data_IF_577880989736
#
_entry.id   IF_577880989736
#
_cell.length_a   1.000
_cell.length_b   1.000
_cell.length_c   1.000
_cell.angle_alpha   90.00
_cell.angle_beta   90.00
_cell.angle_gamma   90.00
#
_symmetry.space_group_name_H-M   'P 1'
#
loop_
_entity.id
_entity.type
_entity.pdbx_description
1 polymer ?
#
# COMPACT_ATOMS: atom_id res chain seq x y z
N UNK A 1 2.38 41.40 -54.24
CA UNK A 1 3.42 40.85 -53.76
C UNK A 1 3.76 41.54 -52.03
N UNK A 2 3.42 40.78 -51.26
CA UNK A 2 3.65 40.95 -50.37
C UNK A 2 5.15 41.24 -49.54
N UNK A 3 5.53 42.59 -49.65
CA UNK A 3 7.06 42.97 -48.99
C UNK A 3 7.83 42.08 -48.00
N UNK A 4 7.12 41.73 -47.20
CA UNK A 4 7.57 41.02 -45.85
C UNK A 4 7.58 39.33 -46.57
N UNK A 5 6.91 39.05 -46.87
CA UNK A 5 7.14 37.67 -47.42
C UNK A 5 8.34 37.21 -48.52
N UNK A 6 9.02 38.13 -49.00
CA UNK A 6 9.97 38.10 -50.09
C UNK A 6 11.21 38.37 -48.91
N UNK A 7 11.13 39.01 -47.94
CA UNK A 7 12.43 39.08 -47.15
C UNK A 7 12.58 38.02 -46.10
N UNK A 8 11.20 37.05 -45.89
CA UNK A 8 11.39 36.28 -45.06
C UNK A 8 11.85 35.10 -45.73
N UNK A 9 11.78 34.81 -46.93
CA UNK A 9 12.02 33.72 -48.56
C UNK A 9 13.78 34.16 -48.34
N UNK A 10 14.54 35.30 -48.34
CA UNK A 10 15.77 35.80 -48.24
C UNK A 10 16.43 35.38 -47.02
N UNK A 11 15.87 35.61 -46.01
CA UNK A 11 16.30 35.14 -44.90
C UNK A 11 16.46 33.37 -44.82
N UNK A 12 15.62 33.04 -44.90
CA UNK A 12 15.69 31.43 -45.00
C UNK A 12 16.73 30.84 -45.94
N UNK A 13 16.58 31.28 -47.19
CA UNK A 13 17.51 30.70 -47.88
C UNK A 13 19.21 31.36 -47.65
N UNK A 14 19.36 32.11 -47.02
CA UNK A 14 20.47 32.69 -46.41
C UNK A 14 20.81 32.05 -45.60
N UNK A 15 20.07 31.35 -44.41
CA UNK A 15 20.03 30.44 -43.38
C UNK A 15 20.23 29.02 -43.95
N UNK A 16 19.87 28.46 -45.17
CA UNK A 16 19.78 27.04 -45.63
C UNK A 16 21.47 27.40 -46.19
N UNK A 17 21.73 28.12 -46.62
CA UNK A 17 22.91 28.15 -47.59
C UNK A 17 24.52 28.26 -47.12
N UNK A 18 24.15 28.80 -45.35
CA UNK A 18 25.11 28.38 -44.85
C UNK A 18 25.42 26.49 -44.28
N UNK A 19 23.99 25.79 -44.39
CA UNK A 19 23.79 24.55 -44.35
C UNK A 19 24.64 23.75 -45.38
N UNK A 20 24.31 24.29 -46.48
CA UNK A 20 24.83 24.18 -47.96
C UNK A 20 26.64 24.03 -48.03
N UNK A 21 27.29 25.26 -47.50
CA UNK A 21 28.45 25.30 -47.72
C UNK A 21 29.29 24.51 -46.47
N UNK A 22 28.74 24.31 -45.51
CA UNK A 22 28.84 23.86 -44.27
C UNK A 22 28.96 21.94 -44.68
N UNK A 23 29.97 21.60 -45.63
CA UNK A 23 30.18 20.23 -45.86
C UNK A 23 30.65 19.53 -44.42
N UNK A 24 29.49 18.43 -43.61
CA UNK A 24 29.75 18.10 -42.19
C UNK A 24 31.02 17.13 -42.25
N UNK A 25 32.24 17.97 -41.60
CA UNK A 25 33.79 17.54 -41.51
C UNK A 25 33.41 16.33 -40.69
N UNK A 26 33.74 15.52 -40.82
CA UNK A 26 33.67 14.01 -40.23
C UNK A 26 32.84 12.89 -41.19
N UNK A 27 32.57 13.06 -42.19
CA UNK A 27 31.28 12.29 -42.99
C UNK A 27 32.83 11.28 -43.22
N UNK A 28 31.99 10.22 -42.89
CA UNK A 28 32.99 9.06 -43.55
C UNK A 28 32.88 8.70 -45.15
N UNK A 29 34.36 8.31 -45.38
CA UNK A 29 34.81 8.29 -46.60
C UNK A 29 34.07 7.25 -47.57
N UNK A 30 33.45 7.95 -48.11
CA UNK A 30 32.62 6.66 -49.08
C UNK A 30 33.47 5.39 -49.60
N UNK A 31 34.78 5.28 -49.92
CA UNK A 31 35.62 4.56 -50.28
C UNK A 31 35.84 3.28 -48.66
N UNK A 32 35.84 3.96 -47.82
CA UNK A 32 35.93 3.72 -46.24
C UNK A 32 35.25 3.37 -45.44
N UNK A 33 34.34 3.29 -46.07
CA UNK A 33 33.03 3.73 -45.05
C UNK A 33 32.66 2.30 -44.38
N UNK A 34 32.47 1.69 -44.78
CA UNK A 34 32.30 0.02 -44.36
C UNK A 34 33.19 -0.27 -43.12
N UNK A 35 34.82 0.18 -42.86
CA UNK A 35 36.02 -0.19 -42.44
C UNK A 35 35.14 0.25 -40.99
N UNK A 36 35.08 1.74 -41.44
CA UNK A 36 34.48 2.82 -40.37
C UNK A 36 33.35 2.44 -39.55
N UNK A 37 31.67 2.04 -40.65
CA UNK A 37 30.73 1.46 -39.68
C UNK A 37 32.00 -0.20 -39.01
N UNK A 38 32.24 -1.19 -39.40
CA UNK A 38 32.80 -2.07 -38.57
C UNK A 38 33.53 -1.89 -37.10
N UNK A 39 33.73 -0.36 -37.21
CA UNK A 39 34.51 0.42 -35.58
C UNK A 39 33.42 0.39 -34.50
N UNK A 40 32.36 1.01 -35.33
CA UNK A 40 31.15 1.30 -34.40
C UNK A 40 30.48 0.15 -33.93
N UNK A 41 30.14 -0.18 -32.33
CA UNK A 41 29.65 -1.14 -31.71
C UNK A 41 28.43 -1.86 -31.75
N UNK A 42 27.69 -0.73 -32.66
CA UNK A 42 26.13 -1.13 -32.94
C UNK A 42 26.22 -1.96 -34.23
N UNK A 43 27.18 -1.48 -35.36
CA UNK A 43 26.94 -1.91 -36.84
C UNK A 43 28.42 -2.77 -36.82
N UNK A 44 28.73 -3.46 -35.81
CA UNK A 44 30.23 -4.43 -35.82
C UNK A 44 29.39 -6.02 -36.78
N UNK A 45 29.66 -5.93 -37.94
CA UNK A 45 29.29 -7.49 -38.49
C UNK A 45 29.41 -8.49 -37.86
N UNK A 46 30.90 -8.28 -37.07
CA UNK A 46 31.71 -9.35 -36.17
C UNK A 46 32.07 -9.16 -35.06
N UNK A 47 32.33 -9.51 -33.68
CA UNK A 47 32.37 -9.22 -32.37
C UNK A 47 34.11 -9.52 -32.60
N UNK A 48 35.23 -8.42 -32.70
CA UNK A 48 36.05 -8.49 -31.93
C UNK A 48 36.72 -9.46 -31.41
N UNK A 49 37.71 -9.79 -32.03
CA UNK A 49 38.74 -11.04 -31.78
C UNK A 49 40.26 -10.54 -30.63
N UNK A 50 39.92 -9.04 -30.09
CA UNK A 50 40.85 -8.64 -29.35
C UNK A 50 40.35 -8.02 -28.08
N UNK A 51 41.13 -8.48 -26.93
CA UNK A 51 41.42 -8.33 -25.44
C UNK A 51 40.39 -7.07 -25.46
N UNK A 52 39.35 -7.14 -24.07
CA UNK A 52 38.66 -6.59 -23.65
C UNK A 52 38.66 -5.81 -22.74
N UNK A 53 39.68 -5.71 -22.20
CA UNK A 53 40.73 -4.62 -21.43
C UNK A 53 40.50 -3.05 -22.10
N UNK A 54 41.00 -2.67 -23.28
CA UNK A 54 41.41 -1.53 -24.04
C UNK A 54 40.45 -0.95 -24.58
N UNK A 55 39.07 -0.83 -24.60
CA UNK A 55 37.84 0.04 -24.42
C UNK A 55 36.24 0.14 -23.53
N UNK A 56 36.08 0.68 -22.34
CA UNK A 56 35.25 0.72 -21.77
C UNK A 56 33.81 0.99 -22.18
N UNK A 57 33.77 1.06 -22.82
CA UNK A 57 32.38 1.10 -23.98
C UNK A 57 32.02 -0.53 -24.73
N UNK A 58 32.98 -1.50 -24.96
CA UNK A 58 33.22 -2.74 -25.52
C UNK A 58 32.29 -3.36 -24.20
N UNK A 59 33.49 -3.03 -23.14
CA UNK A 59 32.77 -3.53 -21.18
C UNK A 59 31.71 -3.20 -20.87
N UNK A 60 31.27 -2.29 -21.01
CA UNK A 60 29.58 -1.68 -20.93
C UNK A 60 28.97 -2.25 -21.89
N UNK A 61 29.08 -2.19 -23.18
CA UNK A 61 28.08 -3.25 -24.02
C UNK A 61 27.88 -4.80 -23.71
N UNK A 62 29.20 -5.04 -23.24
CA UNK A 62 29.26 -7.00 -22.92
C UNK A 62 28.80 -6.98 -21.73
N UNK A 63 28.88 -5.91 -20.32
CA UNK A 63 28.48 -6.21 -19.61
C UNK A 63 26.50 -6.26 -19.30
N UNK A 64 26.18 -5.66 -20.66
CA UNK A 64 24.53 -5.53 -21.01
C UNK A 64 24.37 -6.63 -22.04
N UNK A 65 25.36 -7.86 -22.98
CA UNK A 65 25.44 -8.46 -23.26
C UNK A 65 25.79 -9.38 -22.46
N UNK A 66 26.59 -9.80 -21.33
CA UNK A 66 26.33 -10.84 -20.63
C UNK A 66 24.84 -11.20 -20.20
N UNK A 67 24.75 -11.74 -21.03
CA UNK A 67 23.53 -12.50 -21.16
C UNK A 67 22.97 -13.64 -19.77
N UNK A 68 22.04 -12.84 -18.39
CA UNK A 68 22.17 -14.03 -17.29
C UNK A 68 20.60 -14.67 -18.11
N UNK A 69 21.30 -16.09 -18.22
CA UNK A 69 20.22 -16.95 -18.49
C UNK A 69 19.02 -16.82 -18.27
N UNK A 70 18.90 -16.32 -17.09
CA UNK A 70 17.64 -15.96 -16.69
C UNK A 70 16.52 -14.34 -17.56
N UNK A 71 17.35 -13.61 -17.98
CA UNK A 71 16.68 -12.59 -18.02
C UNK A 71 16.79 -13.13 -19.66
N UNK A 72 17.53 -13.68 -20.52
CA UNK A 72 17.19 -14.54 -22.18
C UNK A 72 16.19 -15.27 -21.62
N UNK A 73 15.87 -16.31 -21.07
CA UNK A 73 14.60 -16.66 -20.69
C UNK A 73 13.38 -15.98 -20.28
N UNK A 74 13.32 -14.91 -20.15
CA UNK A 74 12.39 -13.97 -19.94
C UNK A 74 11.86 -13.50 -21.07
N UNK A 75 12.80 -12.80 -21.99
CA UNK A 75 13.01 -12.47 -23.32
C UNK A 75 12.36 -13.54 -24.35
N UNK A 76 12.46 -14.38 -24.56
CA UNK A 76 12.04 -15.97 -25.33
C UNK A 76 10.81 -16.04 -24.57
N UNK A 77 10.61 -15.83 -23.72
CA UNK A 77 9.07 -15.96 -22.68
C UNK A 77 8.18 -15.40 -23.78
N UNK A 78 8.48 -14.11 -23.39
CA UNK A 78 7.66 -12.41 -23.91
C UNK A 78 7.31 -12.59 -25.54
N UNK A 79 8.29 -12.87 -25.96
CA UNK A 79 8.62 -13.47 -27.08
C UNK A 79 7.67 -14.28 -27.86
N UNK A 80 7.88 -15.26 -27.14
CA UNK A 80 6.89 -16.48 -27.21
C UNK A 80 5.24 -15.91 -27.06
N UNK A 81 5.14 -15.12 -25.70
CA UNK A 81 3.51 -14.80 -25.77
C UNK A 81 3.28 -14.13 -26.97
N UNK A 82 4.03 -13.28 -27.95
CA UNK A 82 3.61 -12.06 -28.51
C UNK A 82 3.31 -12.89 -29.93
N UNK A 83 3.93 -13.93 -30.20
CA UNK A 83 3.71 -14.92 -31.24
C UNK A 83 2.38 -16.04 -30.95
N UNK A 84 2.43 -15.98 -29.57
CA UNK A 84 0.99 -17.07 -29.56
C UNK A 84 -0.19 -15.84 -29.12
N UNK A 85 0.22 -14.48 -29.00
CA UNK A 85 -1.31 -13.39 -29.27
C UNK A 85 -1.47 -13.60 -30.88
N UNK A 86 -0.90 -13.62 -31.56
CA UNK A 86 -0.59 -13.70 -32.86
C UNK A 86 -1.54 -14.65 -33.61
N UNK A 87 -1.63 -15.77 -33.25
CA UNK A 87 -1.52 -17.11 -33.31
C UNK A 87 -0.57 -17.83 -34.33
N UNK A 88 0.32 -17.13 -34.30
CA UNK A 88 1.67 -17.91 -35.24
C UNK A 88 2.26 -18.92 -34.29
N UNK A 89 1.38 -19.92 -33.91
CA UNK A 89 2.16 -21.11 -33.34
C UNK A 89 3.19 -21.79 -33.13
N UNK A 90 3.71 -21.71 -34.29
CA UNK A 90 4.81 -22.22 -34.98
C UNK A 90 5.93 -21.87 -34.10
N UNK A 91 6.18 -20.36 -34.60
CA UNK A 91 7.29 -19.46 -33.71
C UNK A 91 6.95 -19.16 -32.62
N UNK A 92 5.98 -19.42 -31.99
CA UNK A 92 5.87 -19.40 -30.81
C UNK A 92 6.54 -20.67 -30.04
N UNK A 93 6.44 -22.08 -30.31
CA UNK A 93 7.02 -22.93 -30.07
C UNK A 93 8.73 -22.96 -30.11
N UNK A 94 9.10 -22.10 -31.35
CA UNK A 94 10.65 -22.16 -30.98
C UNK A 94 11.04 -21.24 -30.38
N UNK A 95 10.67 -20.08 -30.04
CA UNK A 95 10.89 -18.77 -29.15
C UNK A 95 10.67 -19.69 -27.69
N UNK A 96 9.37 -20.24 -27.43
CA UNK A 96 9.93 -21.13 -26.07
C UNK A 96 10.87 -21.88 -26.14
N UNK A 97 10.79 -22.71 -26.86
CA UNK A 97 12.31 -23.71 -27.08
C UNK A 97 13.62 -23.10 -27.05
N UNK A 98 13.72 -22.51 -27.47
CA UNK A 98 15.13 -21.39 -27.25
C UNK A 98 15.03 -20.80 -25.57
N UNK A 99 14.26 -20.21 -25.19
CA UNK A 99 13.59 -20.26 -23.48
C UNK A 99 14.42 -21.20 -22.62
N UNK A 100 13.68 -22.23 -23.30
CA UNK A 100 13.69 -23.58 -22.16
C UNK A 100 15.26 -23.65 -22.62
N UNK A 101 16.31 -23.68 -23.87
CA UNK A 101 17.57 -24.32 -23.90
C UNK A 101 18.41 -23.28 -23.12
N UNK A 102 17.99 -22.36 -22.81
CA UNK A 102 18.82 -21.57 -21.62
C UNK A 102 19.11 -21.75 -20.58
N UNK A 103 18.03 -22.81 -20.32
CA UNK A 103 18.54 -23.54 -18.27
C UNK A 103 18.60 -23.05 -17.29
N UNK A 104 17.36 -22.10 -17.41
CA UNK A 104 17.71 -20.85 -16.68
C UNK A 104 17.52 -21.70 -14.71
N UNK A 105 18.22 -21.10 -13.74
CA UNK A 105 17.92 -21.82 -12.34
C UNK A 105 16.43 -21.68 -11.83
N UNK A 106 15.67 -20.45 -12.17
CA UNK A 106 14.45 -20.28 -12.09
C UNK A 106 13.26 -21.09 -12.74
N UNK A 107 12.66 -21.91 -11.44
CA UNK A 107 12.13 -23.48 -11.50
C UNK A 107 10.47 -23.15 -11.99
N UNK A 108 10.34 -21.42 -11.61
CA UNK A 108 8.93 -20.62 -12.20
C UNK A 108 8.83 -20.52 -13.33
N UNK A 109 10.12 -19.76 -14.04
CA UNK A 109 9.88 -19.25 -15.23
C UNK A 109 9.93 -20.46 -15.91
N UNK A 110 10.84 -21.56 -16.03
CA UNK A 110 10.76 -23.44 -16.44
C UNK A 110 9.29 -23.55 -16.71
N UNK A 111 8.67 -23.92 -15.25
CA UNK A 111 7.25 -24.10 -15.33
C UNK A 111 6.33 -23.81 -16.14
N UNK A 112 6.60 -22.12 -16.44
CA UNK A 112 5.86 -21.53 -17.24
C UNK A 112 6.13 -21.68 -18.74
N UNK A 113 7.30 -21.58 -19.45
CA UNK A 113 7.59 -21.85 -20.75
C UNK A 113 7.17 -23.33 -21.62
N UNK A 114 7.21 -24.43 -20.46
CA UNK A 114 6.87 -25.30 -20.73
C UNK A 114 5.01 -25.33 -20.95
N UNK A 115 4.31 -24.87 -19.72
CA UNK A 115 3.14 -25.23 -19.50
C UNK A 115 2.92 -23.72 -21.28
N UNK A 116 3.53 -22.59 -21.75
CA UNK A 116 3.09 -22.40 -22.30
C UNK A 116 3.28 -22.69 -23.80
N UNK A 117 4.80 -23.33 -23.99
CA UNK A 117 4.79 -24.19 -25.25
C UNK A 117 3.92 -25.83 -25.25
N UNK A 118 3.24 -26.11 -24.11
CA UNK A 118 2.61 -27.01 -24.03
C UNK A 118 1.04 -26.15 -24.90
N UNK A 119 1.09 -25.18 -24.57
CA UNK A 119 -0.29 -24.16 -25.27
C UNK A 119 -0.77 -24.02 -26.94
N UNK A 120 0.41 -23.94 -27.16
CA UNK A 120 0.99 -23.62 -28.77
C UNK A 120 0.94 -25.19 -28.99
N UNK A 121 1.47 -26.28 -28.84
CA UNK A 121 1.45 -27.19 -29.48
C UNK A 121 0.02 -28.34 -29.21
N UNK A 122 -0.93 -27.64 -28.36
CA UNK A 122 -2.15 -27.72 -28.53
C UNK A 122 -2.78 -27.07 -29.26
N UNK A 123 -3.09 -26.03 -29.64
CA UNK A 123 -3.49 -25.60 -30.92
C UNK A 123 -3.19 -25.70 -32.49
N UNK A 124 -1.91 -26.41 -32.39
CA UNK A 124 -1.59 -26.88 -33.84
C UNK A 124 -1.53 -28.67 -33.90
N UNK A 125 -2.43 -29.16 -32.65
CA UNK A 125 -2.78 -30.38 -32.77
C UNK A 125 -1.82 -31.52 -32.46
N UNK A 126 -1.25 -30.94 -31.94
CA UNK A 126 0.19 -31.92 -31.03
C UNK A 126 -0.12 -32.19 -29.89
N UNK A 127 -1.13 -33.16 -30.38
CA UNK A 127 -1.41 -33.34 -28.53
C UNK A 127 -0.30 -34.27 -27.45
N UNK A 128 0.27 -35.25 -27.92
CA UNK A 128 1.14 -35.85 -27.34
C UNK A 128 2.49 -35.37 -26.74
N UNK A 129 2.83 -34.55 -27.68
CA UNK A 129 4.09 -33.59 -27.47
C UNK A 129 3.20 -32.19 -26.62
N UNK A 130 2.32 -31.72 -26.51
CA UNK A 130 2.06 -30.94 -25.42
C UNK A 130 1.56 -31.38 -24.16
N UNK A 131 0.97 -32.91 -23.95
CA UNK A 131 1.42 -33.92 -23.07
C UNK A 131 2.40 -34.10 -22.60
N UNK A 132 3.42 -33.76 -22.72
CA UNK A 132 4.96 -34.41 -22.30
C UNK A 132 5.73 -32.94 -22.05
N UNK A 133 4.95 -31.47 -22.61
CA UNK A 133 5.52 -30.40 -22.33
C UNK A 133 4.61 -30.19 -20.94
N UNK A 134 3.22 -30.61 -20.51
CA UNK A 134 2.65 -30.46 -19.15
C UNK A 134 3.40 -31.21 -18.35
N UNK A 135 3.48 -32.38 -18.71
CA UNK A 135 4.51 -33.10 -17.35
C UNK A 135 5.46 -32.73 -16.86
N UNK A 136 6.52 -32.14 -18.20
CA UNK A 136 7.87 -31.38 -17.81
C UNK A 136 7.50 -30.52 -16.96
N UNK A 137 6.64 -29.24 -17.25
CA UNK A 137 6.13 -28.34 -16.42
C UNK A 137 5.88 -28.88 -15.23
N UNK A 138 5.21 -29.85 -14.87
CA UNK A 138 4.86 -30.62 -13.19
C UNK A 138 6.24 -31.33 -12.57
N UNK A 139 7.05 -31.73 -13.44
CA UNK A 139 8.37 -31.78 -12.65
C UNK A 139 9.32 -30.98 -12.53
N UNK A 140 9.17 -29.42 -12.49
CA UNK A 140 9.44 -28.06 -12.24
C UNK A 140 9.06 -27.62 -11.26
N UNK A 141 7.76 -27.57 -11.34
CA UNK A 141 6.71 -26.72 -10.45
C UNK A 141 5.60 -27.99 -10.12
N UNK A 142 5.45 -29.31 -9.15
CA UNK A 142 4.50 -30.14 -9.04
C UNK A 142 2.99 -29.02 -9.02
N UNK A 143 2.76 -28.19 -8.27
CA UNK A 143 1.66 -27.04 -7.94
C UNK A 143 1.21 -26.06 -8.88
N UNK A 144 1.72 -26.12 -10.26
CA UNK A 144 1.67 -25.32 -11.08
C UNK A 144 0.42 -25.94 -12.08
N UNK A 145 -0.59 -25.60 -11.38
CA UNK A 145 -2.28 -24.97 -11.87
C UNK A 145 -2.35 -25.01 -12.95
N UNK A 146 -2.40 -24.22 -13.93
CA UNK A 146 -1.94 -24.13 -15.30
C UNK A 146 -2.11 -25.51 -16.32
N UNK A 147 -0.64 -25.79 -15.53
CA UNK A 147 -0.19 -27.27 -16.49
C UNK A 147 -0.73 -28.56 -16.21
N UNK A 148 -1.27 -28.53 -15.02
CA UNK A 148 -2.41 -29.67 -14.36
C UNK A 148 -3.31 -29.51 -15.45
N UNK A 149 -4.36 -28.44 -15.69
CA UNK A 149 -5.11 -27.93 -16.61
C UNK A 149 -5.13 -28.48 -17.61
N UNK A 150 -4.16 -28.04 -17.94
CA UNK A 150 -3.04 -28.41 -19.53
C UNK A 150 -3.33 -29.96 -20.25
N UNK A 151 -2.78 -30.61 -19.00
CA UNK A 151 -2.68 -32.12 -18.95
C UNK A 151 -3.58 -32.69 -19.14
N UNK A 152 -4.92 -32.21 -17.75
CA UNK A 152 -6.21 -32.87 -18.23
C UNK A 152 -6.98 -32.37 -19.37
N UNK A 153 -6.93 -31.62 -20.10
CA UNK A 153 -7.48 -31.00 -21.44
C UNK A 153 -7.25 -32.71 -22.53
N UNK A 154 -5.99 -33.08 -22.14
CA UNK A 154 -5.46 -34.10 -23.21
C UNK A 154 -5.37 -35.54 -22.52
N UNK A 155 -5.28 -35.57 -21.38
CA UNK A 155 -5.60 -36.88 -20.88
C UNK A 155 -6.51 -36.63 -19.59
N UNK A 156 -7.86 -36.73 -19.67
CA UNK A 156 -8.83 -36.59 -18.71
C UNK A 156 -8.68 -37.73 -17.55
N UNK A 157 -8.25 -38.84 -18.13
CA UNK A 157 -8.24 -39.92 -17.31
C UNK A 157 -6.71 -40.01 -15.89
N UNK A 158 -5.86 -38.82 -16.41
CA UNK A 158 -4.25 -39.48 -15.53
C UNK A 158 -4.81 -38.48 -14.06
N UNK A 159 -5.22 -40.11 -13.14
CA UNK A 159 -5.23 -39.63 -11.85
C UNK A 159 -4.59 -39.07 -10.83
N UNK A 160 -2.99 -39.10 -11.09
CA UNK A 160 -2.26 -38.21 -10.52
C UNK A 160 -2.45 -36.33 -10.57
N UNK A 161 -3.14 -35.79 -12.36
CA UNK A 161 -3.30 -34.73 -12.33
C UNK A 161 -4.49 -34.31 -11.64
N UNK A 162 -5.13 -35.55 -11.76
CA UNK A 162 -6.84 -34.86 -11.17
C UNK A 162 -6.60 -35.13 -9.42
N UNK A 163 -6.24 -35.69 -8.24
CA UNK A 163 -5.88 -35.16 -7.49
C UNK A 163 -5.31 -34.22 -6.90
N UNK A 164 -4.36 -33.61 -7.47
CA UNK A 164 -3.72 -32.31 -7.41
C UNK A 164 -4.81 -31.40 -7.91
N UNK A 165 -5.34 -31.34 -8.71
CA UNK A 165 -6.51 -30.08 -9.10
C UNK A 165 -7.61 -30.28 -7.75
N UNK A 166 -8.11 -31.56 -7.59
CA UNK A 166 -8.62 -31.51 -6.51
C UNK A 166 -8.23 -30.64 -5.09
N UNK A 167 -6.98 -31.06 -4.57
CA UNK A 167 -6.54 -30.72 -4.08
C UNK A 167 -6.08 -29.13 -4.00
N UNK A 168 -5.97 -28.83 -5.18
CA UNK A 168 -5.80 -26.96 -5.26
C UNK A 168 -7.09 -26.57 -5.18
N UNK A 169 -8.29 -26.94 -5.82
CA UNK A 169 -9.32 -26.58 -5.54
C UNK A 169 -9.98 -26.27 -4.46
N UNK A 170 -10.00 -27.28 -3.23
CA UNK A 170 -10.03 -27.52 -1.93
C UNK A 170 -9.29 -26.01 -1.17
N UNK A 171 -7.78 -25.97 -1.38
CA UNK A 171 -7.10 -24.96 -1.19
C UNK A 171 -7.91 -23.30 -1.39
N UNK A 172 -8.40 -23.60 -2.84
CA UNK A 172 -8.76 -22.07 -3.20
C UNK A 172 -10.31 -21.58 -2.62
N UNK A 173 -11.41 -22.98 -2.55
CA UNK A 173 -12.35 -22.61 -1.63
C UNK A 173 -12.13 -22.46 -0.35
N UNK A 174 -10.78 -22.44 0.41
CA UNK A 174 -10.76 -22.46 1.79
C UNK A 174 -10.20 -20.96 1.89
N UNK A 175 -9.49 -20.49 1.04
CA UNK A 175 -8.88 -18.97 0.75
C UNK A 175 -9.70 -17.80 0.32
N UNK A 176 -10.54 -18.45 -0.66
CA UNK A 176 -12.06 -17.78 -0.51
C UNK A 176 -13.12 -17.86 0.09
N UNK A 177 -13.28 -18.85 1.69
CA UNK A 177 -13.61 -18.32 2.71
C UNK A 177 -13.18 -17.03 3.46
N UNK A 178 -11.88 -17.62 3.74
CA UNK A 178 -11.38 -16.56 4.46
C UNK A 178 -11.30 -15.13 4.30
N UNK A 179 -11.41 -14.76 2.77
CA UNK A 179 -11.11 -13.60 2.13
C UNK A 179 -12.47 -13.28 2.33
N UNK A 180 -13.86 -13.94 2.21
CA UNK A 180 -15.01 -13.13 2.18
C UNK A 180 -15.10 -13.08 4.15
N UNK A 181 -14.85 -13.95 4.58
CA UNK A 181 -14.56 -13.51 6.56
C UNK A 181 -13.79 -12.15 6.78
N UNK A 182 -12.59 -11.99 6.08
CA UNK A 182 -12.41 -10.60 6.42
C UNK A 182 -12.46 -9.82 5.83
N UNK A 183 -13.56 -9.90 4.64
CA UNK A 183 -14.32 -8.46 4.28
C UNK A 183 -15.74 -8.23 4.38
N UNK A 184 -15.68 -9.79 5.09
CA UNK A 184 -17.19 -9.15 5.90
C UNK A 184 -16.90 -8.30 7.42
N UNK A 185 -15.70 -8.78 8.04
CA UNK A 185 -15.12 -8.08 9.46
C UNK A 185 -14.80 -6.72 9.51
N UNK A 186 -13.95 -6.16 7.85
CA UNK A 186 -13.92 -5.37 8.03
C UNK A 186 -15.27 -4.18 7.55
N UNK A 187 -15.98 -4.64 6.57
CA UNK A 187 -17.10 -3.86 6.65
C UNK A 187 -17.69 -3.76 7.79
N UNK A 188 -18.21 -4.63 8.61
CA UNK A 188 -18.72 -4.51 9.99
C UNK A 188 -18.09 -3.72 10.77
N UNK A 189 -16.87 -3.84 10.79
CA UNK A 189 -16.11 -2.31 11.46
C UNK A 189 -16.12 -0.68 10.99
N UNK A 190 -16.52 -0.74 9.70
CA UNK A 190 -16.66 0.41 8.76
C UNK A 190 -18.17 0.46 9.22
N UNK A 191 -19.08 0.05 9.15
CA UNK A 191 -20.26 0.25 9.58
C UNK A 191 -20.50 0.64 10.68
N UNK A 192 -19.80 0.18 12.05
CA UNK A 192 -19.57 0.64 13.76
C UNK A 192 -19.09 2.19 13.23
N UNK A 193 -17.82 2.57 12.72
CA UNK A 193 -17.14 3.11 12.53
C UNK A 193 -17.71 4.18 12.04
N UNK A 194 -18.80 4.71 11.25
CA UNK A 194 -19.38 5.33 10.13
C UNK A 194 -20.80 5.81 11.22
N UNK A 195 -21.72 4.78 12.24
CA UNK A 195 -22.16 4.85 12.77
C UNK A 195 -21.62 5.89 14.05
N UNK A 196 -21.01 5.61 14.86
CA UNK A 196 -19.94 6.36 15.87
C UNK A 196 -19.94 7.87 14.96
N UNK A 197 -18.81 8.13 14.53
CA UNK A 197 -18.85 9.28 13.44
C UNK A 197 -20.60 10.34 13.33
N UNK A 198 -21.00 9.59 12.81
CA UNK A 198 -22.53 10.16 12.53
C UNK A 198 -23.08 10.85 13.99
N UNK A 199 -22.70 9.78 15.10
CA UNK A 199 -23.62 10.24 16.29
C UNK A 199 -23.10 11.21 16.94
N UNK A 200 -21.24 11.16 16.71
CA UNK A 200 -20.72 12.39 17.30
C UNK A 200 -20.96 13.63 16.45
N UNK A 201 -21.00 13.54 14.86
CA UNK A 201 -21.43 14.86 14.11
C UNK A 201 -22.82 15.54 14.71
N UNK A 202 -23.48 14.51 15.04
CA UNK A 202 -24.89 14.92 15.32
C UNK A 202 -25.09 15.62 16.76
N UNK A 203 -24.29 15.76 17.34
CA UNK A 203 -23.89 16.27 18.56
C UNK A 203 -23.02 17.73 18.58
N UNK A 204 -23.12 17.64 17.88
CA UNK A 204 -21.91 18.75 17.18
C UNK A 204 -20.77 19.30 18.04
N UNK A 205 -19.87 17.98 18.44
CA UNK A 205 -18.94 18.03 18.79
C UNK A 205 -17.50 17.93 18.15
N UNK A 206 -17.00 19.13 18.27
CA UNK A 206 -15.83 19.06 17.33
C UNK A 206 -14.82 18.19 16.93
N UNK A 207 -13.83 17.74 16.21
CA UNK A 207 -12.86 17.13 16.06
C UNK A 207 -11.50 17.79 15.47
N UNK A 208 -10.65 17.82 15.73
CA UNK A 208 -9.67 18.62 15.75
C UNK A 208 -8.90 17.41 14.24
N UNK A 209 -8.72 18.05 12.60
CA UNK A 209 -8.26 17.65 11.78
C UNK A 209 -6.60 17.15 12.35
N UNK A 210 -5.85 16.48 13.01
CA UNK A 210 -4.98 15.90 12.54
C UNK A 210 -4.24 15.62 10.79
N UNK A 211 -3.92 16.37 10.96
CA UNK A 211 -3.24 16.47 8.99
C UNK A 211 -1.61 15.40 9.35
N UNK A 212 -2.15 14.17 9.37
CA UNK A 212 -1.24 13.66 9.18
C UNK A 212 -0.64 13.13 7.43
N UNK A 213 0.69 14.07 7.12
CA UNK A 213 0.95 13.84 5.18
C UNK A 213 1.16 12.34 4.93
N UNK A 214 0.13 11.67 5.56
CA UNK A 214 0.15 10.61 4.75
C UNK A 214 -1.53 10.40 4.43
N UNK A 215 -1.14 10.20 3.04
CA UNK A 215 -3.19 10.26 2.20
C UNK A 215 -4.35 9.24 3.09
N UNK A 216 -3.61 8.15 4.01
CA UNK A 216 -5.05 7.08 4.27
C UNK A 216 -5.44 7.12 5.92
N UNK A 217 -5.12 7.85 6.50
CA UNK A 217 -5.42 8.07 7.84
C UNK A 217 -6.57 9.35 8.15
N UNK A 218 -8.30 9.45 8.10
CA UNK A 218 -8.74 10.37 8.51
C UNK A 218 -8.59 10.76 9.66
N UNK A 219 -8.92 12.11 10.66
CA UNK A 219 -8.67 12.21 11.90
C UNK A 219 -9.55 11.73 12.72
N UNK A 220 -10.01 10.70 12.63
CA UNK A 220 -11.08 9.98 13.38
C UNK A 220 -10.50 8.67 13.13
N UNK A 221 -9.63 7.84 12.44
CA UNK A 221 -8.83 7.11 12.64
C UNK A 221 -8.37 7.12 14.01
N UNK A 222 -7.99 8.08 14.89
CA UNK A 222 -6.87 8.53 15.63
C UNK A 222 -8.28 8.94 16.78
N UNK A 223 -9.62 8.87 16.46
CA UNK A 223 -10.24 8.55 18.23
C UNK A 223 -10.87 7.32 18.23
N UNK A 224 -11.25 6.36 16.95
CA UNK A 224 -11.02 5.06 16.97
C UNK A 224 -10.35 4.35 16.86
N UNK A 225 -8.80 4.77 17.57
CA UNK A 225 -7.41 3.85 16.86
C UNK A 225 -6.60 4.59 17.83
N UNK A 226 -7.02 5.55 18.64
CA UNK A 226 -6.05 5.87 19.61
C UNK A 226 -6.11 5.19 21.21
N UNK A 227 -4.64 4.55 20.45
CA UNK A 227 -4.36 3.56 21.74
C UNK A 227 -4.22 4.54 22.76
N UNK A 228 -5.09 5.22 23.57
CA UNK A 228 -4.55 5.48 25.03
C UNK A 228 -4.22 4.96 25.32
N UNK A 229 -3.11 4.97 27.05
CA UNK A 229 -2.08 4.05 27.31
C UNK A 229 -3.38 2.89 27.89
N UNK A 230 -4.61 2.60 28.44
CA UNK A 230 -5.65 1.57 28.50
C UNK A 230 -6.18 1.09 27.73
N UNK A 231 -5.99 1.76 26.47
CA UNK A 231 -6.96 1.18 25.48
C UNK A 231 -7.99 1.39 25.07
N UNK A 232 -9.18 1.77 25.72
CA UNK A 232 -10.11 2.44 25.84
C UNK A 232 -10.74 3.56 24.60
N UNK A 233 -11.48 3.05 24.36
CA UNK A 233 -12.65 3.76 22.98
C UNK A 233 -13.75 4.53 23.34
N UNK A 234 -14.22 5.25 22.44
CA UNK A 234 -15.15 6.11 22.28
C UNK A 234 -16.57 4.66 21.96
N UNK A 235 -17.71 4.40 23.06
CA UNK A 235 -18.54 3.39 21.76
C UNK A 235 -19.89 4.35 22.13
N UNK A 236 -20.81 3.59 21.17
CA UNK A 236 -21.78 3.94 21.40
C UNK A 236 -22.62 2.37 21.68
N UNK A 237 -23.40 3.23 22.35
CA UNK A 237 -24.64 2.27 23.04
C UNK A 237 -25.78 1.21 22.17
N UNK A 238 -26.66 0.67 22.75
CA UNK A 238 -27.44 0.32 21.60
C UNK A 238 -29.01 1.36 21.37
N UNK A 239 -28.80 2.26 22.60
CA UNK A 239 -29.45 3.05 22.67
C UNK A 239 -29.00 4.76 22.21
N UNK A 240 -28.08 4.36 21.20
CA UNK A 240 -27.45 5.36 20.48
C UNK A 240 -26.43 6.69 21.34
N UNK A 241 -26.94 6.31 22.64
CA UNK A 241 -26.00 7.03 23.62
C UNK A 241 -24.16 6.94 23.09
N UNK A 242 -23.24 7.82 23.62
CA UNK A 242 -22.12 8.08 23.39
C UNK A 242 -21.41 7.65 25.06
N UNK A 243 -20.51 7.11 25.05
CA UNK A 243 -19.48 6.74 26.35
C UNK A 243 -18.00 7.03 25.86
N UNK A 244 -17.35 7.48 26.63
CA UNK A 244 -15.83 8.31 26.93
C UNK A 244 -15.17 8.18 27.24
N UNK A 245 -14.13 7.35 26.88
CA UNK A 245 -12.95 7.65 27.91
C UNK A 245 -12.32 8.81 28.27
N UNK A 246 -12.42 8.50 29.67
CA UNK A 246 -12.09 10.18 30.12
C UNK A 246 -10.76 10.18 31.11
N UNK A 247 -9.79 11.24 31.36
CA UNK A 247 -8.86 11.16 32.67
C UNK A 247 -9.17 12.75 33.57
N UNK A 248 -9.12 12.11 34.85
CA UNK A 248 -9.34 13.08 35.46
C UNK A 248 -7.53 13.03 36.31
N UNK A 249 -7.10 14.61 36.12
CA UNK A 249 -6.05 14.62 36.82
C UNK A 249 -5.85 15.59 38.17
N UNK A 250 -5.07 15.10 38.95
CA UNK A 250 -5.22 16.14 40.26
C UNK A 250 -3.94 16.60 40.18
N UNK A 251 -3.82 18.09 40.12
CA UNK A 251 -2.60 18.99 39.77
C UNK A 251 -1.62 18.68 41.06
N UNK A 252 -2.24 19.27 41.78
CA UNK A 252 -2.22 19.17 43.96
C UNK A 252 -1.22 17.95 44.05
N UNK A 253 -1.14 16.53 43.79
CA UNK A 253 -0.81 15.54 43.83
C UNK A 253 -0.28 15.05 42.89
N UNK A 254 -0.01 15.29 41.42
CA UNK A 254 0.22 14.32 40.51
C UNK A 254 -0.10 13.57 40.50
N UNK A 255 -1.40 13.31 40.23
CA UNK A 255 -2.07 11.97 40.37
C UNK A 255 -3.24 12.16 39.19
N UNK A 256 -3.36 10.57 38.16
CA UNK A 256 -4.55 10.41 37.72
C UNK A 256 -5.35 9.62 37.87
N UNK A 257 -6.68 9.49 37.27
CA UNK A 257 -7.68 8.41 37.18
C UNK A 257 -8.49 8.83 35.67
N UNK A 258 -8.79 6.84 35.56
CA UNK A 258 -8.60 6.96 34.12
C UNK A 258 -10.37 6.13 34.31
N UNK A 259 -11.22 6.87 33.59
CA UNK A 259 -12.46 6.04 33.41
C UNK A 259 -12.63 5.82 32.20
N UNK A 260 -12.63 4.29 32.44
CA UNK A 260 -13.22 3.41 30.80
C UNK A 260 -13.91 4.21 30.02
N UNK A 261 -15.43 4.40 30.49
CA UNK A 261 -16.54 4.53 30.00
C UNK A 261 -17.43 5.36 30.58
N UNK A 262 -17.18 6.96 30.69
CA UNK A 262 -18.16 7.88 31.10
C UNK A 262 -19.75 7.99 29.69
N UNK A 263 -20.38 7.69 30.96
CA UNK A 263 -21.64 7.62 29.46
C UNK A 263 -22.09 9.62 29.58
N UNK A 264 -22.50 10.02 28.09
CA UNK A 264 -22.33 10.90 27.90
C UNK A 264 -23.60 12.29 28.66
N UNK A 265 -24.59 11.34 29.16
CA UNK A 265 -25.59 11.65 30.13
C UNK A 265 -25.01 11.96 32.05
N UNK A 266 -23.83 11.16 32.10
CA UNK A 266 -23.64 11.23 33.51
C UNK A 266 -23.53 12.61 33.94
N UNK A 267 -23.71 12.83 34.75
CA UNK A 267 -22.94 14.06 35.44
C UNK A 267 -21.33 13.88 36.11
N UNK A 268 -20.78 15.17 36.19
CA UNK A 268 -19.48 14.60 36.86
C UNK A 268 -19.84 14.95 38.57
N UNK A 269 -20.65 15.34 39.06
CA UNK A 269 -20.62 14.94 40.36
C UNK A 269 -21.18 13.68 40.75
N UNK A 270 -21.59 12.80 39.76
CA UNK A 270 -22.36 11.29 40.01
C UNK A 270 -20.56 10.23 40.68
N UNK A 271 -20.05 11.00 39.60
CA UNK A 271 -18.80 10.20 38.94
C UNK A 271 -17.81 10.39 40.48
N UNK A 272 -17.45 12.15 40.60
CA UNK A 272 -17.02 12.23 41.38
C UNK A 272 -17.12 11.95 43.31
N UNK A 273 -18.42 11.35 43.16
CA UNK A 273 -19.26 10.98 44.45
C UNK A 273 -18.82 9.78 44.69
N UNK A 274 -19.15 8.73 43.55
CA UNK A 274 -18.37 7.55 43.51
C UNK A 274 -17.12 7.50 43.90
N UNK A 275 -16.44 8.18 43.33
CA UNK A 275 -14.58 7.98 43.48
C UNK A 275 -14.07 8.19 44.86
N UNK A 276 -15.14 9.56 45.50
CA UNK A 276 -14.42 10.32 46.76
C UNK A 276 -15.17 9.94 47.97
N UNK A 277 -16.19 9.07 47.93
CA UNK A 277 -17.05 8.93 49.27
C UNK A 277 -16.82 7.88 50.31
N UNK A 278 -16.53 6.89 49.56
CA UNK A 278 -16.67 5.78 50.91
C UNK A 278 -15.05 5.53 50.99
N UNK A 279 -14.08 6.06 50.50
CA UNK A 279 -12.63 5.22 50.61
C UNK A 279 -11.92 6.56 50.19
N UNK A 280 -11.40 8.54 50.89
CA UNK A 280 -10.60 8.66 50.29
C UNK A 280 -9.47 8.16 50.12
N UNK A 281 -8.78 8.73 48.87
CA UNK A 281 -7.60 8.45 48.39
C UNK A 281 -6.18 8.43 49.22
N UNK A 282 -5.32 7.22 49.29
CA UNK A 282 -4.08 7.56 49.81
C UNK A 282 -3.61 8.73 50.12
N UNK A 283 -3.43 9.58 48.81
CA UNK A 283 -2.29 10.38 48.57
C UNK A 283 -2.90 11.96 49.25
N UNK A 284 -4.43 11.52 49.49
CA UNK A 284 -5.56 12.89 49.73
C UNK A 284 -5.23 12.77 52.12
N UNK A 285 -4.04 12.83 51.85
CA UNK A 285 -3.78 13.24 53.54
C UNK A 285 -4.61 13.97 54.34
N UNK A 286 -5.03 15.56 53.59
CA UNK A 286 -5.08 16.72 54.29
C UNK A 286 -6.91 16.27 54.27
N UNK A 287 -7.57 15.39 53.44
CA UNK A 287 -8.88 15.22 53.07
C UNK A 287 -9.28 16.52 52.61
N UNK A 288 -8.73 17.04 51.42
CA UNK A 288 -9.57 18.36 50.85
C UNK A 288 -10.40 17.59 49.68
N UNK A 289 -10.50 16.42 48.83
CA UNK A 289 -10.65 15.97 47.71
C UNK A 289 -12.31 15.66 48.63
N UNK A 290 -12.78 16.05 48.71
CA UNK A 290 -14.31 15.51 49.39
C UNK A 290 -15.34 15.89 48.26
N UNK A 291 -16.28 15.17 47.63
CA UNK A 291 -16.99 15.25 46.25
C UNK A 291 -17.68 16.55 46.19
N UNK A 292 -18.23 17.34 47.25
CA UNK A 292 -19.07 18.71 47.46
C UNK A 292 -17.83 20.19 47.46
N UNK A 293 -16.42 19.47 47.41
CA UNK A 293 -15.72 20.79 47.42
C UNK A 293 -14.70 20.68 46.26
N UNK A 294 -15.35 19.93 45.38
CA UNK A 294 -14.43 19.65 43.97
C UNK A 294 -14.61 20.51 43.09
N UNK A 295 -14.12 20.91 42.27
CA UNK A 295 -14.32 21.80 41.26
C UNK A 295 -13.36 21.43 40.14
N UNK A 296 -14.03 21.19 38.47
CA UNK A 296 -13.50 20.89 37.09
C UNK A 296 -13.64 21.85 36.55
N UNK A 297 -12.49 21.59 35.40
CA UNK A 297 -11.98 22.60 35.04
C UNK A 297 -11.84 21.26 33.45
N UNK A 298 -11.64 22.11 32.10
CA UNK A 298 -11.05 21.75 31.32
C UNK A 298 -10.23 23.09 30.86
N UNK A 299 -8.99 22.21 30.06
CA UNK A 299 -8.10 23.01 28.98
C UNK A 299 -8.17 22.90 27.84
N UNK A 300 -9.17 24.50 27.13
CA UNK A 300 -8.60 24.93 25.50
C UNK A 300 -7.50 25.27 25.52
N UNK A 301 -6.90 23.88 24.88
CA UNK A 301 -5.48 23.95 24.16
C UNK A 301 -5.45 25.44 22.82
N UNK A 302 -6.47 25.44 22.38
CA UNK A 302 -6.56 27.08 21.44
C UNK A 302 -6.10 28.25 21.92
N UNK A 303 -6.97 28.52 23.36
CA UNK A 303 -6.83 29.65 23.90
C UNK A 303 -5.99 29.90 25.29
N UNK A 304 -5.35 28.34 25.36
CA UNK A 304 -4.76 28.37 26.44
C UNK A 304 -5.11 28.75 27.72
N UNK A 305 -6.63 28.20 28.49
CA UNK A 305 -7.21 28.49 29.12
C UNK A 305 -7.92 27.69 29.82
N UNK A 306 -8.13 27.82 31.21
CA UNK A 306 -8.75 26.62 32.23
C UNK A 306 -9.91 27.83 32.28
N UNK A 307 -11.53 26.38 31.60
CA UNK A 307 -12.55 26.74 31.88
C UNK A 307 -13.04 25.58 33.00
N UNK A 308 -13.79 26.23 34.05
CA UNK A 308 -14.63 26.18 34.84
C UNK A 308 -15.98 25.07 34.88
N UNK A 309 -16.19 23.63 35.07
CA UNK A 309 -17.51 22.99 34.93
C UNK A 309 -18.21 23.12 36.15
N UNK A 310 -19.03 23.48 36.14
CA UNK A 310 -20.41 23.24 37.23
C UNK A 310 -20.76 21.49 37.04
N UNK A 311 -20.19 20.61 38.48
CA UNK A 311 -20.29 19.50 38.28
C UNK A 311 -21.62 18.95 38.33
N UNK A 312 -22.85 19.57 38.02
CA UNK A 312 -24.10 19.04 38.00
C UNK A 312 -24.18 19.10 36.79
N UNK A 313 -23.31 19.74 35.92
CA UNK A 313 -23.22 19.31 34.26
C UNK A 313 -23.10 17.89 33.94
N UNK A 314 -23.86 17.29 33.31
CA UNK A 314 -23.20 16.08 31.64
C UNK A 314 -22.27 16.37 31.15
N UNK A 315 -21.50 14.99 30.96
CA UNK A 315 -20.25 15.16 29.95
C UNK A 315 -20.76 15.59 28.89
N UNK A 316 -21.71 15.56 28.06
CA UNK A 316 -22.40 16.04 26.62
C UNK A 316 -22.18 17.41 26.45
N UNK A 317 -22.84 17.95 27.59
CA UNK A 317 -23.28 19.69 27.73
C UNK A 317 -22.04 20.07 27.67
N UNK A 318 -20.52 19.30 28.49
CA UNK A 318 -19.41 20.31 28.46
C UNK A 318 -18.63 19.98 26.72
N UNK A 319 -19.19 18.87 26.28
CA UNK A 319 -18.37 18.39 24.91
C UNK A 319 -19.23 19.19 23.97
N UNK A 320 -19.87 19.62 24.24
CA UNK A 320 -20.26 20.70 22.94
C UNK A 320 -20.46 22.36 23.72
N UNK A 321 -19.44 22.50 24.42
CA UNK A 321 -19.14 23.93 24.86
C UNK A 321 -18.03 24.34 23.26
N UNK A 322 -18.46 26.05 23.25
CA UNK A 322 -18.65 26.51 21.93
C UNK A 322 -16.23 26.41 21.85
N UNK A 323 -15.52 26.77 23.27
CA UNK A 323 -14.08 26.99 23.18
C UNK A 323 -13.65 25.77 23.75
N UNK A 324 -13.94 24.29 23.31
CA UNK A 324 -13.15 23.21 23.48
C UNK A 324 -12.11 23.09 22.10
N UNK A 325 -11.03 23.21 22.41
CA UNK A 325 -10.16 22.06 21.55
C UNK A 325 -9.95 20.99 21.51
N UNK A 326 -9.87 19.80 21.10
CA UNK A 326 -9.54 18.33 20.98
C UNK A 326 -8.29 18.04 21.16
N UNK A 327 -9.04 17.08 22.00
CA UNK A 327 -8.08 15.54 22.53
C UNK A 327 -8.26 14.29 22.48
N UNK A 328 -8.24 13.07 21.59
CA UNK A 328 -9.02 12.04 22.08
C UNK A 328 -8.73 11.23 23.13
N UNK A 329 -8.26 12.02 24.39
CA UNK A 329 -8.56 11.67 25.86
C UNK A 329 -9.11 12.53 25.92
N UNK A 330 -10.37 12.96 27.00
CA UNK A 330 -10.59 14.02 27.50
C UNK A 330 -10.34 14.09 28.60
N UNK A 331 -9.43 15.31 28.93
CA UNK A 331 -8.28 15.49 30.27
C UNK A 331 -9.84 16.40 30.94
N UNK A 332 -9.74 16.44 31.89
CA UNK A 332 -9.91 17.11 33.26
C UNK A 332 -9.19 17.60 33.99
N UNK A 333 -9.16 18.69 35.05
CA UNK A 333 -8.37 18.77 36.06
C UNK A 333 -9.67 19.24 36.81
N UNK A 334 -9.27 18.50 38.27
CA UNK A 334 -10.16 18.27 39.31
C UNK A 334 -9.18 18.39 40.48
N UNK A 335 -9.74 19.95 41.32
CA UNK A 335 -9.14 20.73 42.33
C UNK A 335 -10.17 21.08 43.07
N UNK A 336 -9.47 21.18 44.69
CA UNK A 336 -10.55 21.53 46.09
C UNK A 336 -10.41 22.87 46.07
N UNK A 337 -11.71 23.65 46.28
CA UNK A 337 -12.28 24.59 46.27
C UNK A 337 -10.80 25.78 47.01
N UNK A 338 -10.22 25.09 47.95
CA UNK A 338 -9.33 26.11 48.97
C UNK A 338 -8.00 26.09 48.57
N UNK A 339 -7.92 25.89 47.17
CA UNK A 339 -6.74 25.94 46.33
C UNK A 339 -5.98 27.28 46.22
N UNK A 340 -5.38 27.81 47.42
CA UNK A 340 -4.55 28.79 47.08
C UNK A 340 -3.40 28.80 46.16
N UNK A 341 -3.27 29.27 45.08
CA UNK A 341 -1.78 29.92 44.30
C UNK A 341 -1.03 30.43 45.18
N UNK A 342 -0.54 30.20 46.17
CA UNK A 342 0.95 30.25 46.66
C UNK A 342 1.74 29.54 46.17
N UNK A 343 2.27 29.87 44.67
CA UNK A 343 3.59 29.41 44.30
C UNK A 343 4.77 30.64 44.51
#
# INVERSE_FOLDING_TARGET
MDPKQEEEDEVMDQFMDKFRTHKYKGAFNEERWEEEFNKIPMFMKKAPDDDTEKTPELACLQSILTDDPEELARFCKDEGNDYFKEKKYKKAIEAYTEGIKKNCKDQELNAVLYTNRAAAQFHIGNYRSSLNDAIAARKQKPDHLKAIIRGLRISPIEKKLLEIRAKADKLQRAADRDARKTKQAEKKKQTEKNSLLNAIQSRGIRLQEQRSDDDEETPYDNIASSENATGAQVVLDENGRLSWPVLFFYPEHSQTDFISAFHEDSRFCDHLTAMFSEDLPPWDTERKYLAHNLEVYFEDEDSECFYQIDPERTLLETMQHSSRGNSSADFFLIMSQNWTTEI
#
